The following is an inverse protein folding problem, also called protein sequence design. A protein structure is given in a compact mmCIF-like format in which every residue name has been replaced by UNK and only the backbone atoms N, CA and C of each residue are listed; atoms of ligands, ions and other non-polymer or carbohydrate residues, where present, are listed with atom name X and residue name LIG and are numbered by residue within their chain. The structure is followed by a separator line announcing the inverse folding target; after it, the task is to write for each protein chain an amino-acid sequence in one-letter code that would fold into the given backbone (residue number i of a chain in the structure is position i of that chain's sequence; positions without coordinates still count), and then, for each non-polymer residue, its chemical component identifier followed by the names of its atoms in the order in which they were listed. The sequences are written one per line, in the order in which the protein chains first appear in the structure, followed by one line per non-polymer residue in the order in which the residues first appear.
data_IF_579949585695
#
_entry.id   IF_579949585695
#
_cell.length_a   1.000
_cell.length_b   1.000
_cell.length_c   1.000
_cell.angle_alpha   90.00
_cell.angle_beta   90.00
_cell.angle_gamma   90.00
#
_symmetry.space_group_name_H-M   'P 1'
#
loop_
_entity.id
_entity.type
_entity.pdbx_description
1 polymer ?
#
# COMPACT_ATOMS: atom_id res chain seq x y z
N UNK A 1 32.07 21.00 59.10
CA UNK A 1 31.53 21.62 57.74
C UNK A 1 31.75 20.89 56.25
N UNK A 2 32.43 19.20 56.23
CA UNK A 2 32.59 19.13 55.10
C UNK A 2 31.61 18.14 54.46
N UNK A 3 30.65 17.49 55.13
CA UNK A 3 29.71 16.67 55.07
C UNK A 3 28.59 17.09 53.83
N UNK A 4 28.15 17.88 54.29
CA UNK A 4 26.74 18.32 53.50
C UNK A 4 27.72 19.02 51.32
N UNK A 5 28.50 19.22 51.51
CA UNK A 5 28.64 19.49 50.39
C UNK A 5 28.86 18.12 49.45
N UNK A 6 29.43 17.53 49.64
CA UNK A 6 29.03 15.60 49.09
C UNK A 6 27.96 15.24 48.95
N UNK A 7 27.18 15.26 49.80
CA UNK A 7 25.68 15.26 49.37
C UNK A 7 25.09 15.69 48.53
N UNK A 8 25.03 17.35 48.25
CA UNK A 8 24.80 18.35 47.32
C UNK A 8 25.17 17.81 46.14
N UNK A 9 26.35 17.70 45.72
CA UNK A 9 27.18 17.33 44.97
C UNK A 9 26.68 15.66 44.03
N UNK A 10 26.12 15.02 45.14
CA UNK A 10 25.76 13.57 45.15
C UNK A 10 24.16 13.89 44.54
N UNK A 11 23.64 14.26 44.81
CA UNK A 11 22.25 15.12 44.56
C UNK A 11 22.07 15.46 42.82
N UNK A 12 22.86 16.37 42.51
CA UNK A 12 23.25 17.12 41.31
C UNK A 12 23.61 16.05 40.51
N UNK A 13 24.33 15.03 40.84
CA UNK A 13 25.08 14.39 39.76
C UNK A 13 23.93 13.28 39.49
N UNK A 14 22.75 12.74 40.08
CA UNK A 14 21.83 12.01 39.94
C UNK A 14 20.97 12.72 39.16
N UNK A 15 20.43 13.57 39.34
CA UNK A 15 19.30 14.39 38.66
C UNK A 15 20.31 14.73 37.09
N UNK A 16 21.54 14.80 36.94
CA UNK A 16 22.14 14.95 35.75
C UNK A 16 21.94 13.82 34.95
N UNK A 17 22.26 12.69 36.16
CA UNK A 17 22.32 11.43 35.00
C UNK A 17 21.03 10.86 34.52
N UNK A 18 19.80 11.25 35.53
CA UNK A 18 18.26 10.75 35.42
C UNK A 18 18.09 11.71 33.90
N UNK A 19 18.43 13.08 33.92
CA UNK A 19 17.57 14.15 32.69
C UNK A 19 18.25 13.62 31.43
N UNK A 20 20.23 13.08 31.46
CA UNK A 20 20.72 12.59 30.59
C UNK A 20 19.73 11.00 30.00
N UNK A 21 19.54 10.34 30.91
CA UNK A 21 18.96 8.78 30.26
C UNK A 21 17.30 9.59 29.96
N UNK A 22 16.76 10.20 30.54
CA UNK A 22 14.87 10.50 29.95
C UNK A 22 15.35 11.46 28.33
N UNK A 23 16.59 12.06 28.06
CA UNK A 23 16.92 13.04 26.75
C UNK A 23 17.41 11.74 25.92
N UNK A 24 17.79 10.67 26.45
CA UNK A 24 18.62 9.43 25.20
C UNK A 24 17.03 8.50 24.96
N UNK A 25 16.56 8.39 25.94
CA UNK A 25 15.07 7.79 26.04
C UNK A 25 14.13 8.45 24.57
N UNK A 26 14.16 9.58 24.59
CA UNK A 26 13.06 10.68 23.86
C UNK A 26 13.78 10.71 22.58
N UNK A 27 14.90 10.81 23.00
CA UNK A 27 16.05 10.69 21.50
C UNK A 27 15.49 9.37 20.46
N UNK A 28 15.79 8.31 21.37
CA UNK A 28 15.24 7.35 20.66
C UNK A 28 13.91 6.74 20.38
N UNK A 29 13.50 6.92 21.07
CA UNK A 29 11.36 7.04 20.78
C UNK A 29 11.46 7.98 19.31
N UNK A 30 12.04 8.85 19.16
CA UNK A 30 11.92 9.82 18.04
C UNK A 30 12.72 9.34 16.91
N UNK A 31 13.52 8.81 17.18
CA UNK A 31 14.48 7.82 16.25
C UNK A 31 13.55 6.54 15.38
N UNK A 32 13.37 5.65 16.30
CA UNK A 32 12.31 4.47 15.78
C UNK A 32 11.18 4.92 15.65
N UNK A 33 10.61 6.16 16.02
CA UNK A 33 9.54 6.44 15.15
C UNK A 33 9.93 7.17 13.57
N UNK A 34 10.97 7.46 13.77
CA UNK A 34 11.23 8.01 11.95
C UNK A 34 12.04 6.97 11.22
N UNK A 35 12.14 5.43 11.92
CA UNK A 35 12.97 4.75 10.98
C UNK A 35 12.20 3.24 11.61
N UNK A 36 10.87 3.23 10.68
CA UNK A 36 10.54 2.05 10.28
C UNK A 36 11.82 1.50 9.25
N UNK A 37 12.55 0.53 9.41
CA UNK A 37 13.50 0.10 8.54
C UNK A 37 12.81 -0.20 7.17
N UNK A 38 13.04 0.40 6.11
CA UNK A 38 12.85 -0.20 4.57
C UNK A 38 13.26 -1.53 4.67
N UNK A 39 13.02 -2.75 5.04
CA UNK A 39 13.37 -3.84 4.95
C UNK A 39 13.24 -4.54 3.65
N UNK A 40 12.56 -3.27 2.63
CA UNK A 40 12.15 -3.37 1.31
C UNK A 40 13.06 -3.63 0.30
N UNK A 41 12.83 -4.18 -0.92
CA UNK A 41 13.68 -5.14 -1.73
C UNK A 41 14.13 -4.42 -2.74
N UNK A 42 15.50 -4.04 -2.52
CA UNK A 42 16.33 -3.23 -3.26
C UNK A 42 16.13 -1.79 -3.09
N UNK A 43 15.45 -1.04 -2.42
CA UNK A 43 15.86 0.50 -2.02
C UNK A 43 14.71 1.19 -3.31
N UNK A 44 13.20 -0.24 -3.80
CA UNK A 44 12.35 0.51 -4.83
C UNK A 44 11.70 1.19 -4.27
N UNK A 45 11.88 3.07 -4.57
CA UNK A 45 10.93 4.02 -3.66
C UNK A 45 10.04 4.85 -5.10
N UNK A 46 10.41 4.30 -6.03
CA UNK A 46 9.53 5.57 -7.09
C UNK A 46 8.52 3.96 -7.66
N UNK A 47 7.48 4.70 -8.58
CA UNK A 47 6.66 3.78 -9.56
C UNK A 47 8.11 3.42 -10.98
N UNK A 48 8.85 4.54 -11.11
CA UNK A 48 9.60 3.68 -12.16
C UNK A 48 10.41 2.90 -11.68
N UNK A 49 11.49 2.98 -10.30
CA UNK A 49 12.29 1.97 -10.25
C UNK A 49 11.90 0.83 -10.05
N UNK A 50 10.03 0.61 -9.73
CA UNK A 50 9.33 -0.49 -9.68
C UNK A 50 8.90 -1.31 -11.21
N UNK A 51 9.39 -0.58 -12.03
CA UNK A 51 8.51 -0.47 -13.70
C UNK A 51 10.02 -1.14 -14.49
N UNK A 52 11.43 -0.75 -13.95
CA UNK A 52 12.21 -1.08 -14.19
C UNK A 52 13.32 -1.87 -13.54
N UNK A 53 12.65 -2.42 -12.20
CA UNK A 53 13.06 -3.79 -11.61
C UNK A 53 13.24 -5.08 -12.55
N UNK A 54 14.56 -4.90 -12.57
CA UNK A 54 14.84 -6.36 -13.19
C UNK A 54 14.93 -7.66 -12.40
N UNK A 55 14.68 -7.65 -10.70
CA UNK A 55 15.19 -9.06 -10.46
C UNK A 55 14.27 -10.10 -10.48
N UNK A 56 13.46 -10.36 -11.51
CA UNK A 56 13.08 -11.50 -11.79
C UNK A 56 11.39 -11.65 -11.11
N UNK A 57 10.84 -10.86 -10.25
CA UNK A 57 9.57 -11.45 -9.26
C UNK A 57 8.30 -12.04 -10.45
N UNK A 58 8.36 -12.92 -9.69
CA UNK A 58 6.75 -13.81 -10.59
C UNK A 58 5.45 -12.73 -9.56
N UNK A 59 4.50 -12.85 -10.59
CA UNK A 59 3.45 -12.44 -9.81
C UNK A 59 2.36 -13.58 -9.31
N UNK A 60 1.77 -13.41 -7.97
CA UNK A 60 1.14 -14.72 -7.31
C UNK A 60 -0.23 -14.61 -7.61
N UNK A 61 -1.01 -13.64 -8.82
CA UNK A 61 -2.50 -13.87 -9.23
C UNK A 61 -2.82 -14.64 -8.90
N UNK A 62 -1.94 -16.15 -9.67
CA UNK A 62 -3.48 -17.15 -9.78
C UNK A 62 -3.64 -18.25 -8.34
N UNK A 63 -2.58 -17.79 -7.14
CA UNK A 63 -3.12 -18.32 -5.86
C UNK A 63 -4.30 -17.48 -5.47
N UNK A 64 -4.30 -16.65 -5.64
CA UNK A 64 -4.75 -15.54 -4.55
C UNK A 64 -6.73 -15.79 -5.68
N UNK A 65 -6.13 -15.95 -6.64
CA UNK A 65 -8.04 -16.11 -7.80
C UNK A 65 -8.44 -17.44 -7.19
N UNK A 66 -7.77 -18.42 -6.75
CA UNK A 66 -8.36 -19.62 -6.76
C UNK A 66 -8.44 -19.66 -5.12
N UNK A 67 -8.03 -18.66 -4.38
CA UNK A 67 -8.56 -18.95 -2.94
C UNK A 67 -9.56 -17.68 -2.86
N UNK A 68 -9.59 -16.56 -3.38
CA UNK A 68 -10.79 -15.71 -3.45
C UNK A 68 -11.88 -16.37 -4.85
N UNK A 69 -12.12 -17.25 -5.22
CA UNK A 69 -13.01 -17.23 -6.15
C UNK A 69 -14.60 -16.81 -6.43
N UNK A 70 -15.05 -16.83 -5.09
CA UNK A 70 -16.47 -15.98 -5.15
C UNK A 70 -16.55 -15.05 -4.18
N UNK A 71 -15.52 -14.13 -3.67
CA UNK A 71 -15.00 -12.92 -3.26
C UNK A 71 -15.37 -11.65 -3.99
N UNK A 72 -15.39 -11.77 -5.47
CA UNK A 72 -15.42 -10.81 -6.32
C UNK A 72 -16.79 -10.52 -7.05
N UNK A 73 -17.30 -9.78 -5.96
CA UNK A 73 -18.69 -9.37 -6.39
C UNK A 73 -18.92 -7.48 -6.01
N UNK A 74 -20.04 -7.25 -6.96
CA UNK A 74 -20.52 -5.57 -7.57
C UNK A 74 -20.60 -5.31 -5.74
N UNK A 75 -21.24 -5.93 -4.63
CA UNK A 75 -21.78 -5.82 -3.51
C UNK A 75 -20.93 -5.55 -3.04
N UNK A 76 -19.47 -6.11 -2.53
CA UNK A 76 -18.14 -6.01 -2.14
C UNK A 76 -17.82 -4.77 -2.45
N UNK A 77 -17.47 -4.26 -3.82
CA UNK A 77 -17.04 -2.91 -4.05
C UNK A 77 -18.14 -1.57 -3.27
N UNK A 78 -19.08 -1.93 -3.61
CA UNK A 78 -20.23 -0.99 -3.40
C UNK A 78 -20.29 -0.59 -1.68
N UNK A 79 -19.62 -2.17 -1.14
CA UNK A 79 -19.60 -2.00 0.59
C UNK A 79 -18.20 -1.22 1.23
N UNK A 80 -17.27 -0.52 0.51
CA UNK A 80 -15.98 -0.20 0.87
C UNK A 80 -16.82 1.17 1.45
N UNK A 81 -16.00 1.52 2.37
CA UNK A 81 -16.25 2.10 3.40
C UNK A 81 -15.76 3.65 2.68
N UNK A 82 -14.72 3.71 2.20
CA UNK A 82 -14.70 4.84 1.20
C UNK A 82 -14.34 4.22 -0.37
N UNK A 83 -14.70 4.82 -1.26
CA UNK A 83 -14.70 5.07 -3.03
C UNK A 83 -14.48 6.31 -3.18
N UNK A 84 -12.92 6.56 -3.88
CA UNK A 84 -12.57 7.77 -3.89
C UNK A 84 -11.99 7.77 -5.61
N UNK A 85 -11.68 8.68 -6.69
CA UNK A 85 -10.59 8.90 -7.36
C UNK A 85 -9.38 9.29 -6.73
N UNK A 86 -8.70 8.33 -7.31
CA UNK A 86 -6.88 8.92 -6.78
C UNK A 86 -5.82 9.06 -7.72
N UNK A 87 -5.08 9.66 -7.93
CA UNK A 87 -3.74 9.74 -8.61
C UNK A 87 -2.54 9.46 -8.04
N UNK A 88 -1.32 8.45 -8.89
CA UNK A 88 -0.04 8.50 -7.86
C UNK A 88 0.52 9.21 -7.68
N UNK A 89 1.41 9.69 -6.87
CA UNK A 89 2.38 10.58 -6.84
C UNK A 89 4.17 9.86 -6.58
N UNK A 90 3.37 9.44 -7.52
CA UNK A 90 5.07 8.36 -7.88
C UNK A 90 5.86 8.07 -6.77
N UNK A 91 5.17 7.98 -5.27
CA UNK A 91 6.67 7.39 -4.40
C UNK A 91 5.85 6.52 -3.83
N UNK A 92 6.54 5.61 -3.62
CA UNK A 92 6.48 3.88 -2.72
C UNK A 92 7.04 3.93 -1.40
N UNK A 93 6.46 3.10 -0.50
CA UNK A 93 7.20 2.81 0.84
C UNK A 93 6.91 1.42 0.49
N UNK A 94 8.17 0.67 1.24
CA UNK A 94 8.07 -0.80 1.42
C UNK A 94 8.27 -1.01 2.79
N UNK A 95 7.63 -1.96 3.04
CA UNK A 95 8.12 -2.64 4.95
C UNK A 95 7.45 -4.11 4.45
N UNK A 96 8.69 -5.12 4.74
CA UNK A 96 8.79 -6.69 4.51
C UNK A 96 7.83 -7.28 3.51
N UNK A 97 6.77 -7.25 3.55
CA UNK A 97 5.45 -7.61 2.56
C UNK A 97 4.82 -6.64 2.03
N UNK A 98 4.53 -5.45 2.55
CA UNK A 98 3.80 -4.32 2.21
C UNK A 98 4.33 -3.70 1.22
N UNK A 99 3.51 -2.94 0.49
CA UNK A 99 4.00 -1.69 -0.55
C UNK A 99 2.58 -0.90 -0.30
N UNK A 100 3.51 0.60 0.07
CA UNK A 100 2.32 1.39 0.58
C UNK A 100 2.67 2.50 -0.99
N UNK A 101 1.91 2.69 -1.28
CA UNK A 101 2.21 4.08 -2.47
C UNK A 101 0.98 5.29 -2.23
N UNK A 102 1.74 6.46 -2.08
CA UNK A 102 1.33 7.60 -1.87
C UNK A 102 0.47 8.25 -3.28
N UNK A 103 -0.60 8.75 -2.70
CA UNK A 103 -1.49 9.01 -3.99
C UNK A 103 -2.38 10.63 -3.35
N UNK A 104 -2.62 11.44 -4.23
CA UNK A 104 -3.91 12.22 -4.20
C UNK A 104 -4.92 11.65 -4.39
N UNK A 105 -5.57 12.49 -3.19
CA UNK A 105 -7.39 12.03 -3.73
C UNK A 105 -7.40 13.35 -4.64
N UNK A 106 -8.59 12.76 -5.08
CA UNK A 106 -9.02 13.64 -6.81
C UNK A 106 -10.38 13.74 -6.87
N UNK A 107 -11.16 13.36 -5.97
CA UNK A 107 -12.76 13.02 -5.87
C UNK A 107 -13.02 12.07 -4.84
N UNK A 108 -13.92 12.79 -3.64
CA UNK A 108 -14.79 11.31 -3.01
C UNK A 108 -15.97 11.10 -3.62
N UNK A 109 -16.16 9.75 -3.36
CA UNK A 109 -17.52 8.90 -4.17
C UNK A 109 -18.36 8.63 -3.22
N UNK A 110 -17.76 8.06 -1.89
CA UNK A 110 -18.34 7.74 -1.00
C UNK A 110 -17.60 7.38 0.34
N UNK A 111 -17.96 7.67 1.76
CA UNK A 111 -17.32 7.57 3.26
C UNK A 111 -17.30 8.97 3.44
N UNK A 112 -16.76 8.65 4.78
CA UNK A 112 -16.11 9.63 5.19
C UNK A 112 -14.82 9.39 5.66
N UNK A 113 -13.54 10.37 5.81
CA UNK A 113 -12.59 9.58 6.42
C UNK A 113 -11.30 10.48 5.16
N UNK A 114 -11.52 10.88 4.15
CA UNK A 114 -10.48 10.96 3.14
C UNK A 114 -10.97 12.42 2.51
N UNK A 115 -10.49 13.62 2.46
CA UNK A 115 -10.60 14.58 1.74
C UNK A 115 -10.52 15.44 0.35
N UNK A 116 -10.74 15.88 -0.82
CA UNK A 116 -10.59 15.95 -1.80
C UNK A 116 -8.84 17.17 -1.64
N UNK A 117 -8.63 16.30 -2.49
CA UNK A 117 -6.88 17.01 -2.31
C UNK A 117 -5.79 16.32 -1.20
N UNK A 118 -6.30 15.81 -0.32
CA UNK A 118 -5.62 15.13 0.62
C UNK A 118 -4.71 14.04 0.17
N UNK A 119 -3.29 13.99 0.49
CA UNK A 119 -2.30 13.11 0.33
C UNK A 119 -2.59 11.48 1.61
N UNK A 120 -2.40 10.93 0.62
CA UNK A 120 -2.52 9.40 1.40
C UNK A 120 -1.68 8.53 1.08
N UNK A 121 -1.86 7.25 2.04
CA UNK A 121 -0.65 6.05 1.47
C UNK A 121 -1.93 4.63 1.20
N UNK A 122 -1.58 4.63 0.71
CA UNK A 122 -2.90 3.23 -0.10
C UNK A 122 -1.54 1.79 0.19
N UNK A 123 -1.29 0.85 0.98
CA UNK A 123 -1.17 -0.12 1.79
C UNK A 123 -1.71 -1.83 1.17
N UNK A 124 -1.03 -2.05 0.02
CA UNK A 124 -1.30 -3.15 0.08
C UNK A 124 -0.05 -4.48 -0.14
N UNK A 125 -0.37 -5.94 -0.13
CA UNK A 125 0.94 -6.51 -0.63
C UNK A 125 1.30 -6.05 -1.75
N UNK A 126 2.68 -6.08 -2.04
CA UNK A 126 4.04 -6.05 -2.43
C UNK A 126 4.64 -6.76 -3.04
N UNK A 127 6.24 -6.27 -3.43
CA UNK A 127 7.08 -7.40 -3.75
C UNK A 127 7.87 -7.69 -2.36
N UNK A 128 7.98 -9.40 -2.21
CA UNK A 128 8.32 -10.13 -0.81
C UNK A 128 9.04 -11.48 -1.65
N UNK A 129 10.54 -11.58 -0.78
CA UNK A 129 10.74 -12.52 -0.90
C UNK A 129 10.26 -13.77 -0.26
N UNK A 130 10.06 -14.89 -0.96
CA UNK A 130 9.49 -15.58 -0.58
C UNK A 130 9.69 -17.28 -1.55
N UNK A 131 9.95 -18.64 -0.99
CA UNK A 131 10.27 -19.72 -1.06
C UNK A 131 11.52 -19.86 -2.12
N UNK A 132 11.31 -19.11 -3.18
CA UNK A 132 12.07 -19.37 -4.33
C UNK A 132 12.65 -18.10 -5.23
N UNK A 133 12.23 -17.00 -4.33
CA UNK A 133 12.51 -15.70 -5.27
C UNK A 133 11.94 -14.69 -4.61
N UNK A 134 12.20 -13.40 -5.44
CA UNK A 134 11.23 -12.22 -5.20
C UNK A 134 10.32 -12.79 -5.73
N UNK A 135 8.82 -12.25 -5.30
CA UNK A 135 6.96 -12.22 -6.30
C UNK A 135 6.60 -10.75 -5.58
N UNK A 136 5.71 -10.58 -6.21
CA UNK A 136 4.45 -9.53 -6.37
C UNK A 136 3.56 -9.73 -5.71
N UNK A 137 3.20 -9.70 -4.81
CA UNK A 137 1.90 -10.52 -3.62
C UNK A 137 0.66 -9.66 -4.26
N UNK A 138 -0.13 -8.74 -5.02
CA UNK A 138 -1.42 -8.39 -4.75
C UNK A 138 -2.25 -8.65 -6.03
N UNK A 139 -3.61 -8.69 -5.91
CA UNK A 139 -4.18 -8.72 -7.36
C UNK A 139 -4.50 -6.98 -7.98
N UNK A 140 -3.49 -5.86 -7.44
CA UNK A 140 -3.53 -4.41 -7.93
C UNK A 140 -2.33 -4.18 -8.13
N UNK A 141 -1.83 -4.05 -9.69
CA UNK A 141 -0.85 -3.47 -9.26
C UNK A 141 -0.55 -1.97 -8.97
N UNK A 142 0.76 -1.76 -8.74
CA UNK A 142 1.47 -0.22 -8.76
C UNK A 142 0.92 0.62 -9.53
N UNK A 143 -0.45 1.49 -8.69
CA UNK A 143 -0.77 2.89 -9.69
C UNK A 143 -0.13 3.48 -10.87
N UNK A 144 0.11 3.51 -11.85
CA UNK A 144 0.49 4.70 -13.21
C UNK A 144 0.24 5.72 -12.32
N UNK A 145 1.28 6.90 -12.55
CA UNK A 145 1.11 8.21 -12.07
C UNK A 145 0.13 9.14 -12.97
N UNK A 146 0.45 8.37 -14.23
CA UNK A 146 0.07 9.09 -15.35
C UNK A 146 -1.70 8.91 -15.84
N UNK A 147 -2.36 8.30 -14.77
CA UNK A 147 -3.41 7.39 -14.83
C UNK A 147 -4.09 8.34 -13.59
N UNK A 148 -6.07 7.84 -13.54
CA UNK A 148 -6.96 8.37 -12.88
C UNK A 148 -7.35 7.01 -12.35
N UNK A 149 -7.48 6.73 -10.84
CA UNK A 149 -8.30 5.30 -10.48
C UNK A 149 -9.40 5.63 -9.65
N UNK A 150 -10.22 4.67 -9.81
CA UNK A 150 -11.14 4.37 -8.52
C UNK A 150 -10.47 3.28 -8.01
N UNK A 151 -10.66 3.48 -6.57
CA UNK A 151 -10.31 2.76 -5.36
C UNK A 151 -11.34 2.88 -4.21
N UNK A 152 -10.72 1.43 -3.52
CA UNK A 152 -12.10 0.57 -2.41
C UNK A 152 -11.26 0.66 -1.27
N UNK A 153 -11.65 1.72 0.03
CA UNK A 153 -10.77 1.75 0.82
C UNK A 153 -11.18 1.44 2.23
N UNK A 154 -10.75 0.87 2.70
CA UNK A 154 -10.64 1.06 4.70
C UNK A 154 -9.49 1.48 5.25
N UNK A 155 -9.95 2.01 6.60
CA UNK A 155 -8.62 2.95 6.79
C UNK A 155 -7.92 1.93 8.03
N UNK A 156 -6.92 2.20 7.64
CA UNK A 156 -5.50 1.29 8.70
C UNK A 156 -5.75 1.79 9.78
N UNK A 157 -6.73 1.56 10.67
CA UNK A 157 -6.98 2.03 12.04
C UNK A 157 -5.48 1.79 13.23
N UNK A 158 -5.04 0.57 13.09
CA UNK A 158 -4.03 0.40 13.70
C UNK A 158 -2.91 1.21 13.20
N UNK A 159 -2.76 1.71 12.39
CA UNK A 159 -1.23 2.42 12.06
C UNK A 159 -1.72 4.27 12.57
N UNK A 160 -3.02 4.37 11.68
CA UNK A 160 -3.04 5.84 11.84
C UNK A 160 -3.28 6.34 13.05
N UNK A 161 -3.37 5.46 13.97
CA UNK A 161 -3.63 6.35 15.48
C UNK A 161 -2.15 6.59 16.40
N UNK A 162 -0.98 6.20 15.28
CA UNK A 162 0.54 6.14 15.79
C UNK A 162 1.44 7.12 14.55
N UNK A 163 0.41 7.63 13.93
CA UNK A 163 1.37 8.20 12.15
C UNK A 163 0.46 9.29 11.84
N UNK A 164 1.40 10.58 12.18
CA UNK A 164 0.63 11.81 11.21
C UNK A 164 -0.11 11.36 10.00
N UNK A 165 -0.03 10.64 9.27
CA UNK A 165 -0.40 10.07 7.80
C UNK A 165 -1.19 9.20 7.40
N UNK A 166 -2.01 9.83 6.76
CA UNK A 166 -3.25 8.48 6.84
C UNK A 166 -3.15 7.33 5.79
N UNK A 167 -3.07 6.01 6.52
CA UNK A 167 -2.96 4.68 5.92
C UNK A 167 -4.27 4.31 5.34
N UNK A 168 -4.35 3.66 4.49
CA UNK A 168 -5.70 2.38 4.17
C UNK A 168 -5.22 1.41 3.74
N UNK A 169 -6.22 0.37 3.77
CA UNK A 169 -5.61 -0.66 2.76
C UNK A 169 -7.00 -0.92 1.46
N UNK A 170 -6.97 -1.69 0.67
CA UNK A 170 -7.95 -2.41 -0.18
C UNK A 170 -9.16 -2.86 0.76
N UNK A 171 -9.89 -2.29 0.84
CA UNK A 171 -11.37 -2.87 1.54
C UNK A 171 -12.23 -4.43 0.52
N UNK A 172 -11.31 -4.58 -0.41
CA UNK A 172 -11.99 -5.80 -1.42
C UNK A 172 -10.60 -6.73 -1.58
N UNK A 173 -11.22 -8.03 -1.78
CA UNK A 173 -10.05 -9.36 -1.84
C UNK A 173 -9.94 -9.18 -3.40
N UNK A 174 -9.99 -8.48 -4.47
CA UNK A 174 -9.71 -8.93 -5.35
C UNK A 174 -9.15 -7.44 -6.31
N UNK A 175 -9.25 -6.93 -7.37
CA UNK A 175 -8.41 -5.74 -7.78
C UNK A 175 -8.74 -4.48 -7.07
N UNK A 176 -8.23 -3.85 -6.26
CA UNK A 176 -8.73 -2.86 -5.33
C UNK A 176 -8.50 -1.18 -5.73
N UNK A 177 -8.34 -1.13 -6.89
CA UNK A 177 -8.33 -0.24 -8.07
C UNK A 177 -8.77 -0.54 -9.40
N UNK A 178 -9.30 0.46 -9.83
CA UNK A 178 -9.51 0.23 -11.39
C UNK A 178 -9.30 1.37 -12.01
N UNK A 179 -8.56 1.56 -13.19
CA UNK A 179 -8.21 2.77 -13.79
C UNK A 179 -9.24 3.27 -14.65
N UNK A 180 -9.21 4.89 -14.54
CA UNK A 180 -10.63 4.89 -15.12
C UNK A 180 -10.69 5.43 -16.40
N UNK A 181 -9.85 5.03 -17.23
CA UNK A 181 -9.11 5.19 -18.77
C UNK A 181 -8.89 3.50 -19.05
N UNK A 182 -8.81 2.97 -20.50
CA UNK A 182 -8.12 1.73 -20.83
C UNK A 182 -7.39 1.56 -20.30
N UNK A 183 -6.85 0.44 -19.72
CA UNK A 183 -5.67 -0.25 -19.76
C UNK A 183 -5.14 -1.22 -20.66
N UNK A 184 -4.08 -2.03 -19.92
CA UNK A 184 -3.30 -3.25 -21.11
C UNK A 184 -3.61 -4.16 -20.60
N UNK A 185 -4.17 -4.68 -19.69
CA UNK A 185 -4.70 -5.74 -18.49
C UNK A 185 -5.23 -6.71 -19.42
N UNK A 186 -4.76 -7.72 -19.30
CA UNK A 186 -5.48 -9.15 -19.96
C UNK A 186 -4.89 -10.55 -18.97
N UNK A 187 -5.94 -11.30 -19.38
CA UNK A 187 -5.88 -12.57 -18.96
C UNK A 187 -4.52 -13.37 -18.74
N UNK A 188 -3.95 -13.63 -17.64
CA UNK A 188 -2.25 -14.66 -17.46
C UNK A 188 -2.92 -15.48 -17.79
N UNK A 189 -2.58 -15.96 -18.84
CA UNK A 189 -2.89 -17.74 -19.56
C UNK A 189 -1.55 -18.46 -19.03
N UNK A 190 -0.57 -17.60 -18.46
CA UNK A 190 1.02 -18.32 -18.04
C UNK A 190 0.99 -18.81 -16.23
N UNK A 191 1.36 -20.34 -16.10
CA UNK A 191 1.72 -20.42 -14.75
C UNK A 191 2.11 -19.23 -14.12
N UNK A 192 2.11 -19.51 -12.34
CA UNK A 192 2.74 -18.48 -11.23
C UNK A 192 4.09 -18.54 -11.70
N UNK A 193 5.03 -20.06 -11.77
CA UNK A 193 6.08 -19.70 -11.69
C UNK A 193 6.80 -19.18 -13.47
N UNK A 194 5.95 -19.00 -14.15
CA UNK A 194 6.07 -18.60 -15.41
C UNK A 194 5.99 -17.15 -15.68
N UNK A 195 5.09 -16.22 -15.06
CA UNK A 195 4.62 -14.92 -15.34
C UNK A 195 5.59 -13.89 -14.45
N UNK A 196 6.56 -12.96 -15.21
CA UNK A 196 7.35 -12.43 -14.51
C UNK A 196 6.66 -11.00 -14.36
N UNK A 197 6.89 -10.21 -13.58
CA UNK A 197 6.07 -8.86 -13.84
C UNK A 197 6.67 -7.94 -14.50
N UNK A 198 8.14 -8.51 -15.06
CA UNK A 198 8.01 -7.37 -16.34
C UNK A 198 7.39 -7.64 -17.75
N UNK A 199 6.63 -8.71 -17.86
CA UNK A 199 6.10 -8.91 -18.72
C UNK A 199 4.56 -8.34 -18.65
N UNK A 200 3.98 -8.35 -17.28
CA UNK A 200 2.75 -7.93 -16.92
C UNK A 200 2.78 -6.45 -16.48
N UNK A 201 4.35 -5.56 -16.25
CA UNK A 201 3.89 -4.67 -15.54
C UNK A 201 2.84 -3.38 -15.79
N UNK A 202 2.93 -3.63 -16.83
CA UNK A 202 1.78 -2.10 -17.60
C UNK A 202 0.55 -2.20 -17.38
N UNK A 203 0.02 -3.48 -16.77
CA UNK A 203 -1.10 -4.26 -16.44
C UNK A 203 -1.58 -3.40 -15.11
N UNK A 204 -3.05 -3.04 -15.12
CA UNK A 204 -3.40 -2.59 -13.46
C UNK A 204 -3.92 -3.53 -12.79
N UNK A 205 -3.86 -4.66 -13.36
CA UNK A 205 -4.26 -5.45 -12.35
C UNK A 205 -4.08 -7.28 -12.50
N UNK A 206 -4.09 -8.56 -12.10
CA UNK A 206 -3.53 -9.55 -12.38
C UNK A 206 -4.62 -10.70 -12.23
N UNK A 207 -5.07 -10.83 -13.12
CA UNK A 207 -5.89 -12.25 -12.92
C UNK A 207 -5.62 -13.42 -14.21
N UNK A 208 -6.31 -14.38 -14.09
CA UNK A 208 -5.82 -15.61 -14.59
C UNK A 208 -6.57 -16.81 -14.94
N UNK A 209 -7.63 -16.59 -14.12
CA UNK A 209 -9.07 -17.42 -14.04
C UNK A 209 -9.91 -16.75 -15.12
N UNK A 210 -10.10 -17.16 -16.35
CA UNK A 210 -11.33 -16.82 -17.44
C UNK A 210 -12.42 -15.84 -17.02
N UNK A 211 -13.23 -16.74 -16.11
CA UNK A 211 -14.47 -16.45 -15.29
C UNK A 211 -13.83 -15.09 -14.68
N UNK A 212 -13.35 -15.04 -13.63
CA UNK A 212 -13.03 -13.71 -13.28
C UNK A 212 -12.50 -12.75 -14.07
N UNK A 213 -11.77 -12.83 -15.18
CA UNK A 213 -11.62 -12.01 -16.10
C UNK A 213 -13.23 -11.42 -16.73
N UNK A 214 -14.02 -12.30 -17.18
CA UNK A 214 -14.92 -11.82 -17.54
C UNK A 214 -16.05 -10.58 -16.12
N UNK A 215 -15.87 -11.45 -15.23
CA UNK A 215 -16.51 -10.60 -14.01
C UNK A 215 -15.82 -9.57 -13.53
N UNK A 216 -14.36 -9.46 -13.30
CA UNK A 216 -13.76 -8.48 -13.46
C UNK A 216 -14.14 -7.38 -14.44
N UNK A 217 -14.05 -7.36 -15.69
CA UNK A 217 -14.36 -6.72 -16.57
C UNK A 217 -16.07 -6.09 -16.92
N UNK A 218 -16.59 -6.98 -16.69
CA UNK A 218 -18.35 -6.23 -16.15
C UNK A 218 -18.11 -5.64 -14.55
N UNK A 219 -18.01 -5.97 -13.62
CA UNK A 219 -17.96 -5.18 -12.32
C UNK A 219 -17.04 -3.80 -12.91
N UNK A 220 -15.86 -3.64 -13.37
CA UNK A 220 -15.07 -2.56 -13.77
C UNK A 220 -16.03 -1.62 -14.66
N UNK A 221 -16.42 -2.17 -15.56
CA UNK A 221 -17.67 -1.65 -16.31
C UNK A 221 -18.44 -0.09 -15.63
N UNK A 222 -19.39 -1.30 -14.48
CA UNK A 222 -20.47 -0.94 -14.38
C UNK A 222 -20.14 -0.08 -13.34
N UNK A 223 -19.49 -0.46 -12.13
CA UNK A 223 -18.91 0.97 -11.47
C UNK A 223 -18.40 2.10 -12.05
N UNK A 224 -17.87 2.44 -12.91
CA UNK A 224 -16.98 3.28 -13.47
C UNK A 224 -18.67 3.99 -14.17
N UNK A 225 -19.91 3.78 -14.69
CA UNK A 225 -20.93 3.86 -14.54
C UNK A 225 -21.73 4.21 -13.48
N UNK A 226 -21.85 3.63 -12.46
CA UNK A 226 -22.81 4.08 -11.24
C UNK A 226 -21.95 5.26 -11.17
N UNK A 227 -20.57 5.40 -10.73
CA UNK A 227 -20.13 6.84 -10.35
C UNK A 227 -19.80 7.76 -11.17
N UNK A 228 -20.34 7.69 -12.56
CA UNK A 228 -20.65 8.43 -13.63
C UNK A 228 -18.95 9.18 -14.23
N UNK A 229 -18.34 7.94 -13.74
CA UNK A 229 -16.56 8.22 -14.39
C UNK A 229 -16.21 7.65 -16.06
N UNK A 230 -17.16 7.78 -16.29
CA UNK A 230 -17.34 7.31 -17.94
C UNK A 230 -18.77 7.90 -18.49
N UNK A 231 -19.10 7.95 -20.00
CA UNK A 231 -19.90 8.11 -20.27
C UNK A 231 -21.00 6.78 -20.73
#
# INVERSE_FOLDING_TARGET
MKKNYKFSIVKKLIVLLVSVALALLIIRVVMIKQEIPDSGVENISTYEEAMTFSGGGTVLSPVFDSLWKNSYTMEQYKAAPIIAVVQSNNRLKQYDYLLSQEVTVKKVLQGTGVSENEIIYISDFGFANYYRGLRFYSTTNILNPSQEYIVFLSAYEGLNRYVNTSYYNYAVYGPGAFPLESDNSQLIMTSEEETKYQDVKDYAYFVSIPEFWEEIQRIKTELLREYKLVE
#
